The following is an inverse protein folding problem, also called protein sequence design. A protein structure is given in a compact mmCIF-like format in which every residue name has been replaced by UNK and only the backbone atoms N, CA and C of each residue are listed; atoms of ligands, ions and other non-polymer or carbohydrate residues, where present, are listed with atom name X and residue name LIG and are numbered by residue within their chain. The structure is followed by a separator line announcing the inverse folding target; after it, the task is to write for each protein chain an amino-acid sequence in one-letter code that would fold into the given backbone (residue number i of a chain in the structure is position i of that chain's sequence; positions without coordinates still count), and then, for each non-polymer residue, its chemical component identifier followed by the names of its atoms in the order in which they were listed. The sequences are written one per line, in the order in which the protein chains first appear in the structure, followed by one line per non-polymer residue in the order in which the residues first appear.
data_IF_254608606875
#
_entry.id   IF_254608606875
#
_cell.length_a   1.000
_cell.length_b   1.000
_cell.length_c   1.000
_cell.angle_alpha   90.00
_cell.angle_beta   90.00
_cell.angle_gamma   90.00
#
_symmetry.space_group_name_H-M   'P 1'
#
loop_
_entity.id
_entity.type
_entity.pdbx_description
1 polymer ?
#
# COMPACT_ATOMS: atom_id res chain seq x y z
N UNK A 1 2.88 -12.94 12.81
CA UNK A 1 4.07 -13.16 11.55
C UNK A 1 3.42 -14.06 10.78
N UNK A 2 2.83 -13.89 9.25
CA UNK A 2 3.08 -14.20 8.50
C UNK A 2 4.30 -14.33 8.00
N UNK A 3 5.17 -15.46 7.71
CA UNK A 3 6.15 -16.05 7.17
C UNK A 3 5.94 -17.00 5.65
N UNK A 4 5.77 -16.34 4.88
CA UNK A 4 5.18 -17.51 3.19
C UNK A 4 6.85 -17.10 2.42
N UNK A 5 7.69 -18.30 2.91
CA UNK A 5 8.32 -17.97 1.57
C UNK A 5 8.94 -19.24 0.19
N UNK A 6 7.60 -19.00 0.04
CA UNK A 6 7.34 -20.20 -1.51
C UNK A 6 6.43 -19.69 -2.56
N UNK A 7 6.78 -18.05 -2.87
CA UNK A 7 5.55 -17.44 -3.56
C UNK A 7 4.04 -17.79 -3.87
N UNK A 8 3.94 -18.35 -2.73
CA UNK A 8 2.28 -19.01 -2.93
C UNK A 8 1.85 -18.13 -1.86
N UNK A 9 0.71 -17.16 -2.37
CA UNK A 9 0.28 -16.51 -2.41
C UNK A 9 -0.92 -16.41 -0.91
N UNK A 10 -0.88 -16.77 0.06
CA UNK A 10 -1.74 -17.02 0.90
C UNK A 10 -3.18 -15.76 1.20
N UNK A 11 -4.52 -16.32 1.27
CA UNK A 11 -5.33 -15.56 1.15
C UNK A 11 -5.65 -15.76 3.16
N UNK A 12 -5.41 -14.41 3.63
CA UNK A 12 -5.52 -14.04 4.77
C UNK A 12 -7.05 -13.82 5.20
N UNK A 13 -8.11 -14.63 5.86
CA UNK A 13 -9.76 -13.78 6.18
C UNK A 13 -9.51 -13.82 7.71
N UNK A 14 -9.78 -12.69 8.52
CA UNK A 14 -10.02 -12.39 9.69
C UNK A 14 -11.33 -11.86 9.96
N UNK A 15 -11.96 -12.06 10.91
CA UNK A 15 -13.33 -12.16 11.70
C UNK A 15 -12.94 -11.43 12.90
N UNK A 16 -13.47 -10.20 13.24
CA UNK A 16 -13.21 -9.31 14.87
C UNK A 16 -14.47 -10.46 15.70
N UNK A 17 -13.93 -10.94 16.57
CA UNK A 17 -15.72 -11.20 17.46
C UNK A 17 -16.35 -10.49 17.92
N UNK A 18 -15.94 -9.37 17.92
CA UNK A 18 -17.65 -8.27 18.28
C UNK A 18 -16.94 -7.10 16.86
N UNK A 19 -17.86 -7.01 16.02
CA UNK A 19 -17.36 -5.78 15.30
C UNK A 19 -18.76 -4.84 15.49
N UNK A 20 -18.99 -4.33 16.56
CA UNK A 20 -19.92 -3.25 17.03
C UNK A 20 -19.35 -2.09 17.22
N UNK A 21 -18.08 -2.02 16.77
CA UNK A 21 -17.09 -0.68 17.16
C UNK A 21 -17.57 0.16 15.62
N UNK A 22 -16.59 1.23 15.61
CA UNK A 22 -16.89 2.21 14.56
C UNK A 22 -15.58 2.57 14.90
N UNK A 23 -14.29 1.99 14.97
CA UNK A 23 -12.94 2.58 15.23
C UNK A 23 -11.87 1.13 15.30
N UNK A 24 -12.46 0.28 14.63
CA UNK A 24 -11.71 -1.43 14.86
C UNK A 24 -9.89 -0.81 14.07
N UNK A 25 -9.20 -1.21 14.15
CA UNK A 25 -7.63 -1.23 13.82
C UNK A 25 -7.09 -3.01 13.79
N UNK A 26 -7.15 -2.84 12.24
CA UNK A 26 -6.23 -4.18 12.49
C UNK A 26 -4.45 -4.04 12.07
N UNK A 27 -3.84 -4.82 12.41
CA UNK A 27 -1.90 -4.34 11.97
C UNK A 27 -1.83 -5.35 11.27
N UNK A 28 -1.10 -5.33 10.57
CA UNK A 28 -0.24 -6.65 9.60
C UNK A 28 0.92 -6.01 9.89
N UNK A 29 2.35 -6.91 9.92
CA UNK A 29 3.22 -6.80 9.47
C UNK A 29 3.93 -7.56 8.76
N UNK A 30 4.65 -7.33 7.31
CA UNK A 30 4.89 -8.11 6.50
C UNK A 30 6.83 -7.90 6.48
N UNK A 31 7.28 -9.17 6.37
CA UNK A 31 8.96 -8.71 6.77
C UNK A 31 9.35 -9.27 5.35
N UNK A 32 10.26 -8.91 4.55
CA UNK A 32 10.65 -9.39 3.60
C UNK A 32 11.46 -10.49 3.45
N UNK A 33 11.15 -11.38 2.19
CA UNK A 33 12.01 -12.79 2.11
C UNK A 33 13.65 -12.92 2.60
N UNK A 34 13.97 -13.35 3.39
CA UNK A 34 15.44 -13.44 4.10
C UNK A 34 16.03 -13.85 2.44
N UNK A 35 17.39 -13.18 1.92
CA UNK A 35 18.26 -13.72 1.53
C UNK A 35 18.20 -14.10 0.11
N UNK A 36 16.67 -14.56 -0.59
CA UNK A 36 16.38 -15.00 -2.09
C UNK A 36 16.20 -13.97 -3.07
N UNK A 37 17.33 -13.85 -4.06
CA UNK A 37 16.79 -13.25 -5.04
C UNK A 37 15.28 -13.56 -5.70
N UNK A 38 14.67 -12.30 -5.60
CA UNK A 38 13.39 -12.63 -6.12
C UNK A 38 11.65 -13.43 -5.78
N UNK A 39 12.39 -13.55 -4.18
CA UNK A 39 11.34 -13.96 -3.57
C UNK A 39 10.77 -13.01 -2.82
N UNK A 40 9.38 -12.97 -3.09
CA UNK A 40 8.04 -12.03 -2.60
C UNK A 40 7.42 -13.00 -1.17
N UNK A 41 7.29 -11.72 -0.16
CA UNK A 41 6.50 -11.78 0.76
C UNK A 41 4.83 -11.89 0.33
N UNK A 42 4.21 -12.42 -0.34
CA UNK A 42 2.82 -12.29 -0.86
C UNK A 42 1.49 -12.52 0.24
N UNK A 43 0.78 -12.00 0.22
CA UNK A 43 -0.81 -12.28 0.80
C UNK A 43 -1.67 -12.04 -1.07
N UNK A 44 -1.84 -12.91 -0.86
CA UNK A 44 -2.90 -12.78 -2.39
C UNK A 44 -3.95 -11.40 -2.36
N UNK A 45 -4.88 -11.76 -0.84
CA UNK A 45 -6.09 -11.40 -0.82
C UNK A 45 -6.57 -11.42 0.82
N UNK A 46 -6.35 -10.09 1.62
CA UNK A 46 -7.01 -9.56 3.00
C UNK A 46 -8.21 -9.54 2.69
N UNK A 47 -9.19 -10.37 3.44
CA UNK A 47 -10.34 -10.53 4.01
C UNK A 47 -10.86 -10.02 4.94
N UNK A 48 -11.05 -9.21 5.38
CA UNK A 48 -11.82 -8.75 7.18
C UNK A 48 -12.84 -8.19 6.98
N UNK A 49 -14.08 -8.19 7.95
CA UNK A 49 -15.04 -7.35 8.04
C UNK A 49 -15.11 -6.40 9.28
N UNK A 50 -15.64 -4.96 8.96
CA UNK A 50 -15.95 -4.13 10.07
C UNK A 50 -14.90 -3.44 10.67
N UNK A 51 -13.59 -3.32 10.15
CA UNK A 51 -12.52 -2.63 9.91
C UNK A 51 -12.12 -1.49 9.40
N UNK A 52 -12.01 0.00 9.97
CA UNK A 52 -11.78 0.87 9.73
C UNK A 52 -10.65 1.46 9.52
N UNK A 53 -9.87 0.88 10.23
CA UNK A 53 -7.99 1.08 9.89
C UNK A 53 -7.22 0.11 9.29
N UNK A 54 -6.91 -0.03 8.49
CA UNK A 54 -5.48 -1.29 8.26
C UNK A 54 -4.23 -0.33 8.25
N UNK A 55 -3.47 -1.12 9.52
CA UNK A 55 -2.09 -0.26 9.54
C UNK A 55 -1.16 -1.56 8.76
N UNK A 56 -0.40 -1.15 7.74
CA UNK A 56 0.22 -2.11 7.10
C UNK A 56 1.60 -1.60 7.53
N UNK A 57 3.09 -2.66 7.89
CA UNK A 57 4.01 -2.45 8.32
C UNK A 57 4.90 -3.59 7.21
N UNK A 58 5.62 -2.72 6.17
CA UNK A 58 6.98 -3.41 5.36
C UNK A 58 7.77 -3.10 5.40
N UNK A 59 8.54 -4.41 6.40
CA UNK A 59 10.24 -4.14 6.37
C UNK A 59 10.62 -5.58 5.94
N UNK A 60 12.33 -5.13 6.18
CA UNK A 60 13.54 -6.07 5.87
C UNK A 60 13.69 -6.79 7.07
N UNK A 61 13.81 -8.53 6.87
CA UNK A 61 13.93 -9.43 8.11
C UNK A 61 15.43 -8.62 8.32
N UNK A 62 15.28 -8.23 9.80
CA UNK A 62 16.82 -7.65 10.37
C UNK A 62 17.05 -9.31 11.24
N UNK A 63 18.25 -10.31 10.52
CA UNK A 63 18.62 -11.37 10.82
C UNK A 63 19.51 -11.41 11.87
N UNK A 64 19.37 -11.31 13.24
CA UNK A 64 20.53 -11.16 14.04
C UNK A 64 21.49 -12.44 13.61
N UNK A 65 22.71 -11.22 13.59
CA UNK A 65 23.98 -11.92 12.81
C UNK A 65 25.05 -11.74 11.80
N UNK A 66 25.63 -10.39 11.53
CA UNK A 66 26.31 -10.97 10.25
C UNK A 66 26.01 -10.76 8.69
N UNK A 67 24.80 -11.02 8.75
CA UNK A 67 24.45 -10.70 6.97
C UNK A 67 24.30 -9.73 6.63
N UNK A 68 25.03 -8.91 5.69
CA UNK A 68 24.52 -7.83 5.23
C UNK A 68 23.37 -7.80 4.09
N UNK A 69 22.44 -7.07 4.68
CA UNK A 69 21.01 -7.42 3.67
C UNK A 69 21.66 -6.33 2.61
N UNK A 70 21.62 -7.77 1.62
CA UNK A 70 22.31 -6.17 -0.15
C UNK A 70 20.81 -6.47 -0.34
N UNK A 71 20.17 -5.06 -0.75
CA UNK A 71 19.53 -4.58 -0.72
C UNK A 71 18.66 -4.67 -2.31
N UNK A 72 18.61 -5.76 -2.58
CA UNK A 72 18.44 -6.40 -3.84
C UNK A 72 16.64 -6.96 -4.16
N UNK A 73 15.73 -5.92 -4.31
CA UNK A 73 14.60 -6.35 -4.63
C UNK A 73 13.78 -6.98 -4.63
N UNK A 74 13.46 -7.50 -3.54
CA UNK A 74 12.24 -7.92 -1.97
C UNK A 74 11.55 -7.38 -2.22
N UNK A 75 10.42 -7.72 -2.64
CA UNK A 75 8.98 -6.65 -2.17
C UNK A 75 7.82 -7.29 -1.39
N UNK A 76 7.33 -6.74 -0.37
CA UNK A 76 6.02 -7.46 -0.18
C UNK A 76 5.04 -6.72 -1.09
N UNK A 77 4.28 -8.02 -0.62
CA UNK A 77 3.44 -7.84 -1.97
C UNK A 77 1.51 -7.87 -1.25
N UNK A 78 0.96 -7.39 -1.31
CA UNK A 78 -0.42 -7.44 -0.95
C UNK A 78 -1.40 -7.44 -2.24
N UNK A 79 -1.98 -8.27 -2.95
CA UNK A 79 -2.34 -8.09 -4.50
C UNK A 79 -3.90 -7.48 -4.17
N UNK A 80 -4.33 -7.70 -3.19
CA UNK A 80 -5.98 -7.43 -3.20
C UNK A 80 -5.82 -6.90 -1.77
N UNK A 81 -6.78 -6.15 -1.07
CA UNK A 81 -7.33 -5.81 -0.01
C UNK A 81 -8.84 -6.03 -0.36
N UNK A 82 -9.53 -7.10 -0.06
CA UNK A 82 -11.26 -7.04 -0.64
C UNK A 82 -11.55 -7.48 0.57
N UNK A 83 -13.14 -6.97 0.47
CA UNK A 83 -13.97 -7.23 1.60
C UNK A 83 -14.39 -6.58 2.51
N UNK A 84 -14.01 -5.24 2.99
CA UNK A 84 -14.23 -4.58 3.88
C UNK A 84 -14.71 -3.00 3.32
N UNK A 85 -16.65 -3.26 3.47
CA UNK A 85 -16.82 -2.12 3.37
C UNK A 85 -17.34 -0.57 4.41
N UNK A 86 -16.24 -1.12 5.55
CA UNK A 86 -16.18 0.15 6.71
C UNK A 86 -14.79 0.57 6.60
N UNK A 87 -13.89 -0.26 5.96
CA UNK A 87 -12.41 0.41 5.58
C UNK A 87 -12.59 1.99 5.52
N UNK A 88 -11.97 2.79 6.01
CA UNK A 88 -11.89 4.41 5.87
C UNK A 88 -10.67 4.92 5.88
N UNK A 89 -9.50 4.03 5.92
CA UNK A 89 -8.03 4.27 6.14
C UNK A 89 -7.15 3.24 6.41
N UNK A 90 -6.17 3.52 5.36
CA UNK A 90 -5.33 2.45 5.14
C UNK A 90 -3.73 3.45 5.49
N UNK A 91 -2.90 2.83 6.79
CA UNK A 91 -1.79 3.65 6.81
C UNK A 91 -0.67 2.45 6.54
N UNK A 92 0.49 2.88 5.42
CA UNK A 92 1.97 2.29 5.05
C UNK A 92 2.83 2.96 5.81
N UNK A 93 3.67 1.68 6.53
CA UNK A 93 5.39 2.17 6.88
C UNK A 93 6.51 1.38 6.58
N UNK A 94 7.57 1.60 6.82
CA UNK A 94 8.80 0.56 6.70
C UNK A 94 9.78 0.99 5.78
N UNK A 95 10.46 0.35 5.57
CA UNK A 95 11.91 0.50 4.94
C UNK A 95 11.70 -0.68 3.78
N UNK A 96 11.10 -1.46 3.69
CA UNK A 96 10.93 -2.80 2.08
C UNK A 96 10.23 -2.10 1.66
N UNK A 97 10.31 -2.56 0.06
CA UNK A 97 9.45 -2.18 -1.17
C UNK A 97 7.86 -3.29 -0.79
N UNK A 98 6.86 -2.21 -0.94
CA UNK A 98 5.52 -2.77 -0.93
C UNK A 98 4.78 -2.78 -2.31
N UNK A 99 4.17 -3.63 -2.75
CA UNK A 99 2.78 -3.41 -3.92
C UNK A 99 1.76 -3.76 -3.21
N UNK A 100 0.75 -2.76 -3.45
CA UNK A 100 -0.36 -3.03 -2.64
C UNK A 100 -1.64 -2.62 -3.46
N UNK A 101 -2.13 -3.48 -3.51
CA UNK A 101 -3.96 -3.10 -4.17
C UNK A 101 -5.09 -3.03 -3.06
N UNK A 102 -5.87 -1.74 -3.09
CA UNK A 102 -6.67 -1.59 -2.00
C UNK A 102 -8.10 -1.38 -3.52
N UNK A 103 -8.99 -2.69 -3.07
CA UNK A 103 -10.33 -2.60 -4.31
C UNK A 103 -11.56 -2.53 -4.03
N UNK A 104 -12.34 -2.35 -5.20
CA UNK A 104 -13.12 -1.75 -5.38
C UNK A 104 -14.35 -1.77 -4.09
N UNK A 105 -14.06 -2.78 -2.91
CA UNK A 105 -14.79 -3.08 -2.00
C UNK A 105 -14.52 -1.90 -1.05
N UNK A 106 -13.33 -1.43 -0.71
CA UNK A 106 -13.36 -0.15 0.02
C UNK A 106 -14.00 1.07 -0.51
N UNK A 107 -15.29 0.56 -0.32
CA UNK A 107 -16.13 1.93 -1.04
C UNK A 107 -16.36 3.42 -0.41
N UNK A 108 -15.57 2.95 1.09
CA UNK A 108 -15.42 4.24 1.86
C UNK A 108 -14.14 4.50 2.00
N UNK A 109 -13.02 4.29 1.92
CA UNK A 109 -12.09 4.26 1.70
C UNK A 109 -12.06 6.02 1.03
N UNK A 110 -11.11 7.20 2.44
CA UNK A 110 -10.80 8.38 2.40
C UNK A 110 -9.64 8.77 2.29
N UNK A 111 -8.70 7.55 2.76
CA UNK A 111 -7.06 7.74 3.26
C UNK A 111 -6.35 6.72 3.07
N UNK A 112 -5.16 7.00 2.30
CA UNK A 112 -4.06 5.89 1.86
C UNK A 112 -2.60 6.56 2.23
N UNK A 113 -2.62 6.65 3.19
CA UNK A 113 -1.71 7.25 3.62
C UNK A 113 0.05 6.23 3.71
N UNK A 114 0.89 6.57 2.90
CA UNK A 114 1.87 5.71 2.60
C UNK A 114 3.42 6.79 3.07
N UNK A 115 3.01 7.54 3.73
CA UNK A 115 4.27 8.94 4.16
C UNK A 115 4.97 8.26 5.02
N UNK A 116 4.79 7.08 5.63
CA UNK A 116 5.90 6.57 6.69
C UNK A 116 6.25 6.02 6.23
N UNK A 117 6.77 5.44 4.55
CA UNK A 117 7.30 4.58 3.81
C UNK A 117 8.34 5.31 3.68
N UNK A 118 10.04 4.40 3.57
CA UNK A 118 10.86 5.00 3.28
C UNK A 118 11.54 4.49 1.94
N UNK A 119 10.92 3.85 1.89
CA UNK A 119 11.63 2.78 0.81
C UNK A 119 10.30 2.44 -0.88
N UNK A 120 10.35 1.86 -1.75
CA UNK A 120 9.90 2.32 -2.84
C UNK A 120 8.05 1.63 -2.23
N UNK A 121 7.09 2.08 -2.69
CA UNK A 121 5.72 1.83 -3.02
C UNK A 121 4.92 1.76 -3.96
N UNK A 122 3.99 1.08 -4.74
CA UNK A 122 3.28 0.69 -5.86
C UNK A 122 1.90 0.64 -4.97
N UNK A 123 1.34 1.66 -5.16
CA UNK A 123 -0.12 1.56 -4.81
C UNK A 123 -1.15 1.58 -5.61
N UNK A 124 -2.33 1.20 -5.53
CA UNK A 124 -3.32 0.83 -6.61
C UNK A 124 -4.55 0.99 -5.77
N UNK A 125 -5.56 1.41 -6.21
CA UNK A 125 -6.76 2.11 -5.84
C UNK A 125 -7.94 2.38 -6.76
N UNK A 126 -9.02 1.12 -6.54
CA UNK A 126 -10.08 1.37 -7.05
C UNK A 126 -11.51 1.63 -6.41
N UNK A 127 -11.10 2.26 -5.25
CA UNK A 127 -12.46 2.81 -4.60
C UNK A 127 -13.15 4.06 -5.08
N UNK A 128 -14.38 4.65 -5.18
CA UNK A 128 -15.00 5.17 -5.79
C UNK A 128 -15.83 6.43 -5.05
N UNK A 129 -14.82 6.61 -3.53
CA UNK A 129 -14.97 7.99 -3.23
C UNK A 129 -13.72 8.60 -3.35
N UNK A 130 -13.73 9.28 -3.14
CA UNK A 130 -12.90 10.37 -3.04
C UNK A 130 -11.65 10.30 -2.11
N UNK A 131 -10.58 10.13 -2.20
CA UNK A 131 -9.29 9.52 -1.53
C UNK A 131 -8.08 10.96 -1.42
N UNK A 132 -7.52 11.14 -0.48
CA UNK A 132 -6.41 11.38 -0.11
C UNK A 132 -5.05 10.43 0.35
N UNK A 133 -4.53 10.14 -0.74
CA UNK A 133 -3.26 9.67 -0.73
C UNK A 133 -2.24 10.82 -0.36
N UNK A 134 -1.19 10.18 1.00
CA UNK A 134 0.14 10.39 0.59
C UNK A 134 1.06 9.49 0.56
N UNK A 135 2.35 9.86 -0.02
CA UNK A 135 2.96 9.08 -0.76
C UNK A 135 4.44 9.13 0.32
N UNK A 136 5.54 8.18 0.59
CA UNK A 136 6.37 8.43 1.43
C UNK A 136 7.65 9.39 0.86
N UNK A 137 9.39 8.92 0.86
CA UNK A 137 10.16 8.93 0.60
C UNK A 137 11.00 8.56 -0.34
N UNK A 138 10.31 7.14 -1.11
CA UNK A 138 10.58 6.43 -2.00
C UNK A 138 10.37 6.84 -3.51
N UNK A 139 10.57 6.32 -4.01
CA UNK A 139 10.34 6.17 -5.69
C UNK A 139 8.39 5.87 -5.95
N UNK A 140 7.62 6.69 -5.64
CA UNK A 140 6.75 5.57 -5.62
C UNK A 140 5.81 5.69 -6.46
N UNK A 141 4.49 4.79 -7.24
CA UNK A 141 3.70 5.05 -8.18
C UNK A 141 2.23 5.03 -7.19
N UNK A 142 1.62 5.46 -7.66
CA UNK A 142 -0.06 5.47 -7.31
C UNK A 142 -0.63 5.02 -8.58
N UNK A 143 -1.60 4.81 -8.28
CA UNK A 143 -2.60 4.23 -9.90
C UNK A 143 -3.89 4.11 -9.45
N UNK A 144 -5.13 4.51 -9.73
CA UNK A 144 -6.41 4.87 -9.33
C UNK A 144 -6.85 4.71 -10.76
N UNK A 145 -6.30 3.64 -11.60
CA UNK A 145 -7.28 3.08 -12.83
C UNK A 145 -8.01 4.08 -13.15
N UNK A 146 -9.60 3.79 -13.27
CA UNK A 146 -10.76 4.68 -13.98
C UNK A 146 -10.97 5.71 -13.19
N UNK A 147 -10.54 5.49 -11.65
CA UNK A 147 -11.45 6.14 -10.38
C UNK A 147 -11.08 7.30 -9.91
N UNK A 148 -10.14 8.39 -10.45
CA UNK A 148 -9.56 9.24 -10.70
C UNK A 148 -10.32 10.86 -10.82
N UNK A 149 -10.93 11.49 -10.12
CA UNK A 149 -11.69 12.28 -10.05
C UNK A 149 -10.72 13.86 -9.31
N UNK A 150 -11.53 15.00 -9.74
CA UNK A 150 -11.31 16.04 -9.04
C UNK A 150 -10.87 16.47 -7.60
N UNK A 151 -11.75 15.76 -7.17
CA UNK A 151 -12.17 15.18 -5.50
C UNK A 151 -11.36 14.70 -4.47
N UNK A 152 -10.23 13.91 -5.39
CA UNK A 152 -8.98 13.01 -4.83
C UNK A 152 -7.62 13.95 -4.84
N UNK A 153 -6.39 13.53 -4.07
CA UNK A 153 -5.86 14.68 -3.40
C UNK A 153 -4.64 13.79 -3.54
N UNK A 154 -3.36 14.23 -4.25
CA UNK A 154 -2.23 12.92 -3.80
C UNK A 154 -0.64 14.35 -3.49
N UNK A 155 -0.29 13.98 -2.38
CA UNK A 155 0.73 14.80 -1.94
C UNK A 155 1.97 13.77 -1.97
N UNK A 156 3.45 14.25 -2.57
CA UNK A 156 4.01 13.62 -2.92
C UNK A 156 5.48 13.47 -1.37
N UNK A 157 5.79 12.55 -0.28
CA UNK A 157 6.98 13.06 0.04
C UNK A 157 8.12 13.04 -0.13
N UNK A 158 9.06 13.31 -0.92
CA UNK A 158 10.06 13.52 -1.57
C UNK A 158 10.32 11.91 -2.12
N UNK A 159 11.21 12.16 -3.01
CA UNK A 159 11.94 11.02 -3.67
C UNK A 159 13.54 10.61 -2.74
N UNK A 160 13.52 8.95 -2.49
CA UNK A 160 15.03 8.81 -2.59
C UNK A 160 15.96 9.48 -2.95
N UNK A 161 15.81 8.89 -4.74
CA UNK A 161 17.36 9.59 -5.52
C UNK A 161 16.01 11.00 -6.42
N UNK A 162 17.36 11.54 -6.39
CA UNK A 162 17.20 12.81 -7.17
C UNK A 162 16.44 12.93 -8.71
N UNK A 163 16.94 11.65 -9.36
CA UNK A 163 16.41 11.39 -10.55
C UNK A 163 15.21 10.83 -11.16
N UNK A 164 14.72 10.39 -10.37
CA UNK A 164 13.75 9.38 -10.11
C UNK A 164 12.53 10.45 -9.56
N UNK A 165 10.97 10.66 -10.32
CA UNK A 165 9.80 11.27 -9.62
C UNK A 165 8.88 10.62 -9.26
N UNK A 166 7.87 10.77 -8.42
CA UNK A 166 6.80 9.90 -8.01
C UNK A 166 6.22 10.11 -9.27
N UNK A 167 5.30 8.97 -9.24
CA UNK A 167 4.27 8.34 -10.27
C UNK A 167 3.04 8.43 -10.10
N UNK A 168 2.34 9.24 -10.81
CA UNK A 168 0.73 9.19 -10.48
C UNK A 168 0.51 8.47 -12.49
N UNK A 169 -0.87 7.46 -12.02
CA UNK A 169 -1.41 6.52 -13.39
C UNK A 169 -2.75 7.08 -12.72
N UNK A 170 -3.26 7.16 -14.28
CA UNK A 170 -4.78 7.10 -14.25
C UNK A 170 -5.65 6.92 -15.82
N UNK A 171 -6.58 6.04 -15.63
CA UNK A 171 -7.58 6.69 -16.84
C UNK A 171 -8.40 8.09 -17.00
N UNK A 172 -8.14 9.29 -17.36
CA UNK A 172 -9.00 10.26 -17.34
C UNK A 172 -10.42 10.45 -18.28
N UNK A 173 -11.41 10.02 -17.60
CA UNK A 173 -12.55 10.24 -18.09
C UNK A 173 -13.29 11.27 -18.03
N UNK A 174 -12.93 12.32 -18.55
CA UNK A 174 -13.62 13.69 -18.62
C UNK A 174 -12.33 14.81 -18.17
N UNK A 175 -12.92 15.89 -18.18
CA UNK A 175 -12.51 17.13 -17.24
C UNK A 175 -12.42 16.78 -15.94
N UNK A 176 -10.96 16.56 -15.38
CA UNK A 176 -10.60 16.78 -14.21
C UNK A 176 -9.14 17.64 -13.96
N UNK A 177 -9.52 18.23 -12.59
CA UNK A 177 -8.18 19.07 -12.46
C UNK A 177 -7.35 18.29 -11.33
N UNK A 178 -6.44 17.88 -11.66
CA UNK A 178 -5.25 17.23 -10.99
C UNK A 178 -4.43 18.17 -10.07
N UNK A 179 -4.04 18.13 -8.84
CA UNK A 179 -3.61 19.11 -8.39
C UNK A 179 -2.15 18.28 -7.62
N UNK A 180 -1.53 18.51 -7.93
CA UNK A 180 -0.14 17.72 -7.27
C UNK A 180 0.64 18.75 -6.58
N UNK A 181 1.56 18.71 -5.59
CA UNK A 181 2.80 19.43 -4.88
C UNK A 181 4.13 18.32 -4.85
N UNK A 182 4.67 18.77 -5.41
CA UNK A 182 6.24 17.46 -5.75
C UNK A 182 6.54 17.10 -7.46
N UNK A 183 7.04 16.23 -7.04
CA UNK A 183 7.66 16.14 -8.09
C UNK A 183 6.60 14.78 -9.25
N UNK A 184 5.91 14.81 -9.28
CA UNK A 184 4.69 14.10 -9.80
C UNK A 184 4.59 14.16 -11.28
N UNK A 185 4.97 12.86 -11.70
CA UNK A 185 4.91 12.69 -12.99
C UNK A 185 3.57 11.64 -13.32
N UNK A 186 2.35 12.62 -14.39
CA UNK A 186 1.76 12.17 -14.82
C UNK A 186 1.62 11.79 -16.31
N UNK A 187 1.54 10.03 -16.34
CA UNK A 187 1.45 9.33 -17.63
C UNK A 187 0.04 8.77 -17.82
#
# INVERSE_FOLDING_TARGET
VINNNDNNVAELSLGLKDASGSADVLNVELYGADGKTGAQNGIDDIIFTAIETLNITSDVVSVLGNEQLTTTSESNLITDISADTALTTVNVSGNDKITLTVGAEAALLSSLDASGMTYDAVLTTSAASAVTVKLGSGNDTINFGTTLTGADTVTDGGNRTATTADRLTATISGLSTVTGTGNLNIS
#
